data_IF_327611087877
#
_entry.id   IF_327611087877
#
_cell.length_a   1.000
_cell.length_b   1.000
_cell.length_c   1.000
_cell.angle_alpha   90.00
_cell.angle_beta   90.00
_cell.angle_gamma   90.00
#
_symmetry.space_group_name_H-M   'P 1'
#
loop_
_entity.id
_entity.type
_entity.pdbx_description
1 polymer ?
#
# COMPACT_ATOMS: atom_id res chain seq x y z
N UNK A 1 -10.41 -11.26 -14.22
CA UNK A 1 -10.55 -10.66 -13.55
C UNK A 1 -11.94 -10.05 -14.18
N UNK A 2 -12.49 -10.29 -12.96
CA UNK A 2 -14.38 -9.23 -13.32
C UNK A 2 -14.26 -7.97 -13.06
N UNK A 3 -14.51 -7.53 -14.11
CA UNK A 3 -14.43 -5.48 -14.14
C UNK A 3 -16.12 -5.00 -13.81
N UNK A 4 -15.91 -3.86 -12.52
CA UNK A 4 -16.92 -3.28 -12.34
C UNK A 4 -16.88 -1.78 -13.32
N UNK A 5 -17.51 -1.06 -13.11
CA UNK A 5 -17.29 0.51 -13.52
C UNK A 5 -17.19 0.89 -12.17
N UNK A 6 -15.81 1.02 -11.14
CA UNK A 6 -15.73 1.59 -10.12
C UNK A 6 -14.49 2.05 -10.03
N UNK A 7 -13.84 3.15 -9.30
CA UNK A 7 -12.02 3.32 -9.42
C UNK A 7 -11.38 2.18 -9.01
N UNK A 8 -11.54 1.26 -8.08
CA UNK A 8 -10.82 -0.21 -7.59
C UNK A 8 -10.80 -0.95 -8.76
N UNK A 9 -11.59 -1.29 -9.63
CA UNK A 9 -11.76 -1.84 -10.85
C UNK A 9 -10.45 -1.68 -11.89
N UNK A 10 -10.86 -0.32 -11.89
CA UNK A 10 -9.84 0.84 -13.25
C UNK A 10 -8.12 0.45 -12.15
N UNK A 11 -8.31 0.51 -11.28
CA UNK A 11 -6.80 0.46 -10.05
C UNK A 11 -6.16 -0.80 -10.49
N UNK A 12 -7.39 -1.63 -10.11
CA UNK A 12 -6.30 -3.35 -10.90
C UNK A 12 -6.33 -3.17 -12.46
N UNK A 13 -7.38 -2.83 -13.04
CA UNK A 13 -6.53 -2.87 -15.08
C UNK A 13 -5.42 -1.91 -14.32
N UNK A 14 -5.06 -1.36 -14.17
CA UNK A 14 -3.62 -0.50 -14.15
C UNK A 14 -2.36 -1.48 -13.53
N UNK A 15 -2.61 -1.86 -12.35
CA UNK A 15 -1.54 -3.12 -11.70
C UNK A 15 -1.89 -4.03 -12.48
N UNK A 16 -2.90 -5.00 -12.96
CA UNK A 16 -2.43 -5.70 -13.50
C UNK A 16 -1.49 -5.44 -15.15
N UNK A 17 -1.94 -4.88 -15.79
CA UNK A 17 -1.39 -4.01 -16.86
C UNK A 17 0.26 -3.56 -16.80
N UNK A 18 0.77 -4.05 -15.62
CA UNK A 18 1.95 -3.25 -14.91
C UNK A 18 2.29 -4.98 -15.19
N UNK A 19 2.07 -5.76 -14.97
CA UNK A 19 2.89 -7.54 -14.64
C UNK A 19 3.03 -7.13 -16.48
N UNK A 20 1.42 -7.22 -17.23
CA UNK A 20 1.62 -7.66 -18.51
C UNK A 20 2.70 -6.66 -19.36
N UNK A 21 2.92 -5.59 -19.08
CA UNK A 21 4.41 -4.72 -19.99
C UNK A 21 5.09 -5.03 -19.48
N UNK A 22 5.43 -5.48 -17.88
CA UNK A 22 6.92 -6.40 -17.71
C UNK A 22 6.92 -7.51 -18.38
N UNK A 23 6.17 -8.39 -18.23
CA UNK A 23 5.82 -9.96 -19.00
C UNK A 23 6.63 -9.40 -20.37
N UNK A 24 6.13 -8.38 -21.10
CA UNK A 24 6.39 -8.29 -22.55
C UNK A 24 7.61 -7.72 -22.89
N UNK A 25 8.46 -7.10 -21.63
CA UNK A 25 9.64 -5.91 -22.08
C UNK A 25 11.05 -7.14 -21.41
N UNK A 26 11.10 -8.16 -20.74
CA UNK A 26 11.78 -9.50 -20.50
C UNK A 26 11.32 -10.59 -21.91
N UNK A 27 10.35 -10.68 -22.48
CA UNK A 27 10.29 -11.59 -23.24
C UNK A 27 11.47 -12.47 -24.47
N UNK A 28 12.13 -11.18 -24.76
CA UNK A 28 13.41 -11.76 -25.52
C UNK A 28 14.50 -12.41 -24.71
N UNK A 29 14.20 -12.48 -23.17
CA UNK A 29 15.71 -13.28 -22.45
C UNK A 29 15.62 -14.45 -22.76
N UNK A 30 16.40 -15.33 -22.44
CA UNK A 30 16.40 -16.54 -22.51
C UNK A 30 15.43 -17.43 -21.56
N UNK A 31 14.29 -18.28 -21.52
CA UNK A 31 13.60 -18.66 -20.76
C UNK A 31 13.37 -18.81 -18.98
N UNK A 32 15.33 -19.16 -18.66
CA UNK A 32 15.26 -19.27 -17.53
C UNK A 32 15.38 -17.98 -16.86
N UNK A 33 15.20 -17.14 -17.46
CA UNK A 33 15.87 -15.23 -17.08
C UNK A 33 14.42 -14.46 -17.34
N UNK A 34 13.09 -15.24 -17.67
CA UNK A 34 12.17 -14.85 -18.42
C UNK A 34 11.16 -14.87 -16.99
N UNK A 35 11.62 -13.91 -15.93
CA UNK A 35 10.58 -13.27 -14.91
C UNK A 35 11.24 -12.24 -14.22
N UNK A 36 10.44 -11.57 -13.08
CA UNK A 36 11.11 -10.67 -12.45
C UNK A 36 12.71 -10.68 -11.61
N UNK A 37 13.48 -9.67 -11.06
CA UNK A 37 14.52 -9.59 -10.75
C UNK A 37 14.09 -10.44 -9.55
N UNK A 38 12.94 -10.53 -8.36
CA UNK A 38 12.53 -11.18 -7.26
C UNK A 38 11.12 -10.96 -7.53
N UNK A 39 10.30 -11.66 -7.03
CA UNK A 39 8.95 -11.43 -6.42
C UNK A 39 8.53 -10.17 -6.37
N UNK A 40 9.09 -9.48 -5.36
CA UNK A 40 8.68 -8.02 -5.17
C UNK A 40 8.75 -7.12 -6.19
N UNK A 41 9.31 -7.42 -7.27
CA UNK A 41 9.20 -6.51 -8.69
C UNK A 41 8.06 -6.78 -9.19
N UNK A 42 7.77 -7.53 -9.48
CA UNK A 42 6.47 -7.79 -9.92
C UNK A 42 5.55 -6.60 -9.49
N UNK A 43 4.80 -6.66 -8.04
CA UNK A 43 4.39 -6.52 -7.33
C UNK A 43 4.25 -4.82 -7.76
N UNK A 44 6.07 -4.43 -7.28
CA UNK A 44 6.30 -3.13 -7.25
C UNK A 44 6.04 -2.69 -8.76
N UNK A 45 6.30 -3.16 -9.65
CA UNK A 45 5.24 -2.40 -10.96
C UNK A 45 4.45 -2.16 -11.32
N UNK A 46 3.85 -3.10 -10.67
CA UNK A 46 2.15 -3.21 -10.95
C UNK A 46 1.63 -1.24 -9.75
N UNK A 47 1.96 -1.55 -8.62
CA UNK A 47 1.55 -0.73 -7.48
C UNK A 47 2.46 0.76 -7.96
N UNK A 48 3.53 0.74 -8.33
CA UNK A 48 4.04 1.97 -9.05
C UNK A 48 3.37 2.52 -9.93
N UNK A 49 2.64 1.87 -10.91
CA UNK A 49 1.37 2.69 -12.07
C UNK A 49 0.84 3.65 -11.48
N UNK A 50 0.38 3.02 -10.07
CA UNK A 50 -0.82 3.70 -9.52
C UNK A 50 -1.00 4.38 -8.63
N UNK A 51 0.56 4.87 -8.33
CA UNK A 51 0.85 6.25 -7.86
C UNK A 51 0.73 7.28 -8.72
N UNK A 52 1.29 7.48 -10.03
CA UNK A 52 0.58 8.24 -10.75
C UNK A 52 -0.77 8.34 -11.16
N UNK A 53 -1.32 7.07 -11.16
CA UNK A 53 -2.88 7.16 -12.00
C UNK A 53 -3.81 7.76 -10.76
N UNK A 54 -3.42 7.47 -9.63
CA UNK A 54 -4.26 7.97 -8.82
C UNK A 54 -4.07 9.35 -8.33
N UNK A 55 -3.04 10.81 -9.12
CA UNK A 55 -2.79 11.74 -8.96
C UNK A 55 -4.51 12.51 -9.12
N UNK A 56 -4.57 13.94 -8.89
CA UNK A 56 -5.89 14.39 -9.17
C UNK A 56 -5.13 15.15 -10.35
N UNK A 57 -4.22 15.12 -10.84
CA UNK A 57 -3.53 15.59 -12.63
C UNK A 57 -3.72 14.88 -13.06
N UNK A 58 -3.63 13.30 -13.09
CA UNK A 58 -3.96 12.47 -14.01
C UNK A 58 -5.34 12.24 -14.37
N UNK A 59 -6.12 12.39 -13.00
CA UNK A 59 -7.93 12.11 -13.07
C UNK A 59 -8.18 13.23 -14.20
N UNK A 60 -7.80 14.23 -13.89
CA UNK A 60 -8.16 15.72 -14.47
C UNK A 60 -7.85 15.47 -15.59
N UNK A 61 -7.02 14.91 -16.33
CA UNK A 61 -6.35 14.54 -17.56
C UNK A 61 -6.94 14.48 -18.90
N UNK A 62 -7.33 12.88 -17.94
CA UNK A 62 -8.26 11.76 -18.60
C UNK A 62 -9.95 12.00 -18.34
N UNK A 63 -10.36 12.97 -17.66
CA UNK A 63 -11.54 13.59 -17.75
C UNK A 63 -12.66 12.88 -16.65
N UNK A 64 -12.38 12.30 -15.73
CA UNK A 64 -12.67 11.66 -14.60
C UNK A 64 -12.64 12.58 -13.82
N UNK A 65 -12.27 13.83 -13.32
CA UNK A 65 -12.17 14.91 -12.19
C UNK A 65 -12.88 15.93 -12.82
N UNK A 66 -14.02 17.32 -13.09
CA UNK A 66 -14.41 18.01 -13.35
C UNK A 66 -13.60 19.30 -12.92
N UNK A 67 -13.12 20.33 -14.18
CA UNK A 67 -12.65 21.60 -13.57
C UNK A 67 -13.04 22.31 -12.45
N UNK A 68 -14.47 22.62 -12.34
CA UNK A 68 -15.20 23.50 -11.00
C UNK A 68 -14.72 23.00 -10.01
N UNK A 69 -14.58 21.34 -9.78
CA UNK A 69 -14.12 20.73 -8.53
C UNK A 69 -12.85 21.02 -7.93
N UNK A 70 -12.19 21.92 -8.94
CA UNK A 70 -10.66 22.71 -7.85
C UNK A 70 -11.18 23.63 -7.93
N UNK A 71 -11.56 24.66 -8.56
CA UNK A 71 -11.99 26.06 -8.40
C UNK A 71 -11.44 26.62 -7.08
N UNK A 72 -12.03 25.79 -5.86
CA UNK A 72 -12.38 26.24 -4.76
C UNK A 72 -10.93 25.57 -3.55
N UNK A 73 -9.64 26.72 -3.43
CA UNK A 73 -8.48 26.59 -3.16
C UNK A 73 -8.45 25.82 -1.84
N UNK A 74 -9.59 26.33 -0.74
CA UNK A 74 -9.73 25.15 0.17
C UNK A 74 -10.33 24.10 0.03
N UNK A 75 -11.30 23.75 -0.51
CA UNK A 75 -11.90 21.99 -0.77
C UNK A 75 -10.96 21.71 -1.50
N UNK A 76 -9.85 21.88 -2.19
CA UNK A 76 -8.65 21.23 -2.97
C UNK A 76 -7.45 20.93 -1.92
N UNK A 77 -7.14 21.59 -0.83
CA UNK A 77 -5.78 21.42 -0.60
C UNK A 77 -6.67 20.65 1.12
N UNK A 78 -7.56 20.66 0.85
CA UNK A 78 -8.23 19.50 1.73
C UNK A 78 -8.26 17.93 1.19
N UNK A 79 -8.49 18.16 0.19
CA UNK A 79 -8.35 16.77 -0.96
C UNK A 79 -7.53 15.74 -1.31
N UNK A 80 -6.68 16.76 -1.08
CA UNK A 80 -5.15 16.64 -0.98
C UNK A 80 -4.83 15.67 0.27
N UNK A 81 -5.09 15.87 1.50
CA UNK A 81 -5.12 14.76 2.38
C UNK A 81 -6.18 13.81 2.23
N UNK A 82 -6.94 14.25 2.41
CA UNK A 82 -7.97 12.85 1.80
C UNK A 82 -7.59 12.27 0.83
N UNK A 83 -7.06 12.38 -0.12
CA UNK A 83 -6.38 11.52 -1.06
C UNK A 83 -4.99 10.38 -0.46
N UNK A 84 -4.29 11.57 0.62
CA UNK A 84 -2.79 11.24 0.84
C UNK A 84 -3.67 9.89 2.38
N UNK A 85 -4.69 10.24 2.75
CA UNK A 85 -4.81 9.61 4.40
C UNK A 85 -5.30 8.20 3.46
N UNK A 86 -6.29 7.96 2.08
CA UNK A 86 -6.36 6.66 1.27
C UNK A 86 -5.17 5.64 0.76
N UNK A 87 -4.56 6.43 0.41
CA UNK A 87 -3.32 6.31 0.12
C UNK A 87 -2.49 5.37 1.47
N UNK A 88 -2.74 5.95 2.36
CA UNK A 88 -1.58 6.01 3.98
C UNK A 88 -2.36 4.51 4.15
N UNK A 89 -3.77 3.89 3.91
CA UNK A 89 -4.55 2.96 4.53
C UNK A 89 -3.97 2.02 3.68
N UNK A 90 -3.34 1.76 2.58
CA UNK A 90 -3.47 0.99 1.64
C UNK A 90 -2.32 0.43 1.52
N UNK A 91 -1.02 2.00 1.78
CA UNK A 91 0.39 1.40 1.73
C UNK A 91 1.24 1.56 2.75
N UNK A 92 0.32 1.93 3.79
CA UNK A 92 1.35 2.06 5.14
C UNK A 92 0.79 0.51 6.35
N UNK A 93 -0.59 0.41 6.17
CA UNK A 93 -1.25 -0.84 7.16
C UNK A 93 -1.36 -2.27 6.51
N UNK A 94 -1.30 -1.98 5.20
CA UNK A 94 -1.14 -3.75 4.18
C UNK A 94 0.07 -3.89 4.11
N UNK A 95 1.09 -3.43 4.06
CA UNK A 95 2.92 -3.96 4.29
C UNK A 95 2.82 -4.39 5.72
N UNK A 96 2.15 -3.77 6.72
CA UNK A 96 2.33 -4.18 8.19
C UNK A 96 1.53 -5.39 8.21
N UNK A 97 0.75 -5.83 8.00
CA UNK A 97 -0.12 -7.08 7.99
C UNK A 97 0.92 -8.41 6.79
N UNK A 98 1.81 -7.90 5.74
CA UNK A 98 2.43 -8.66 4.87
C UNK A 98 3.56 -8.92 6.15
N UNK A 99 4.24 -8.45 6.39
CA UNK A 99 5.20 -8.71 7.56
C UNK A 99 4.88 -9.63 8.66
N UNK A 100 3.87 -9.44 8.88
CA UNK A 100 3.56 -10.32 10.35
C UNK A 100 2.88 -11.65 9.93
N UNK A 101 2.40 -12.01 8.81
CA UNK A 101 1.96 -13.09 7.68
C UNK A 101 3.55 -14.05 7.68
N UNK A 102 4.26 -13.20 7.37
CA UNK A 102 5.40 -14.68 6.64
C UNK A 102 6.45 -14.04 8.07
N UNK A 103 6.29 -13.30 8.98
CA UNK A 103 6.98 -13.42 10.11
C UNK A 103 6.41 -14.67 11.08
N UNK A 104 5.38 -14.73 11.19
CA UNK A 104 4.39 -16.03 11.78
C UNK A 104 4.95 -16.88 11.08
N UNK A 105 4.95 -17.43 9.95
CA UNK A 105 5.14 -18.49 9.26
C UNK A 105 6.85 -19.06 9.28
N UNK A 106 7.62 -17.60 8.95
CA UNK A 106 8.80 -18.17 9.36
C UNK A 106 9.50 -18.65 10.89
N UNK A 107 8.71 -17.98 11.82
CA UNK A 107 8.67 -18.62 13.27
C UNK A 107 7.87 -20.05 13.52
N UNK A 108 6.97 -20.41 12.59
CA UNK A 108 6.51 -21.88 12.49
C UNK A 108 7.59 -23.02 11.98
N UNK A 109 7.63 -22.27 10.40
CA UNK A 109 9.37 -23.46 9.95
C UNK A 109 10.20 -23.47 11.04
N UNK A 110 10.86 -22.30 11.74
CA UNK A 110 12.03 -22.65 12.71
C UNK A 110 11.79 -23.09 14.01
N UNK A 111 10.47 -23.89 14.08
CA UNK A 111 10.11 -24.46 15.34
C UNK A 111 9.91 -22.88 16.54
N UNK A 112 10.11 -21.90 16.40
CA UNK A 112 10.22 -21.01 17.49
C UNK A 112 8.48 -20.80 17.90
N UNK A 113 7.39 -21.19 17.24
CA UNK A 113 6.24 -21.45 17.53
C UNK A 113 5.52 -22.86 17.11
N UNK A 114 4.97 -23.54 18.51
CA UNK A 114 4.75 -24.55 18.55
C UNK A 114 3.42 -24.75 18.24
N UNK A 115 2.90 -26.10 17.92
CA UNK A 115 1.76 -26.46 17.07
C UNK A 115 0.87 -26.08 18.13
N UNK A 116 0.65 -26.06 19.54
CA UNK A 116 -0.57 -24.95 20.11
C UNK A 116 -0.56 -23.97 20.71
N UNK A 117 0.21 -22.86 20.05
CA UNK A 117 0.04 -21.47 20.16
C UNK A 117 0.39 -20.84 18.82
N UNK A 118 -0.03 -22.13 17.59
CA UNK A 118 -0.21 -20.87 16.15
C UNK A 118 -1.38 -19.70 16.13
N UNK A 119 -2.45 -20.09 16.84
CA UNK A 119 -3.80 -18.95 16.53
C UNK A 119 -3.41 -17.72 17.43
N UNK A 120 -3.21 -17.88 19.00
CA UNK A 120 -2.35 -17.23 19.98
C UNK A 120 -1.36 -16.64 19.57
N UNK A 121 -0.66 -17.13 18.98
CA UNK A 121 0.98 -16.12 18.28
C UNK A 121 0.41 -15.31 17.58
N UNK A 122 -0.18 -15.03 16.19
CA UNK A 122 -1.01 -14.84 14.88
C UNK A 122 -1.51 -13.63 15.66
N UNK A 123 -2.34 -13.78 16.60
CA UNK A 123 -3.13 -12.47 17.67
C UNK A 123 -2.22 -11.77 18.41
N UNK A 124 -1.34 -12.02 18.66
CA UNK A 124 0.05 -11.66 19.29
C UNK A 124 0.68 -10.56 18.41
N UNK A 125 1.04 -11.12 17.40
CA UNK A 125 1.62 -10.43 16.28
C UNK A 125 0.71 -9.05 15.45
N UNK A 126 -0.89 -9.73 15.56
CA UNK A 126 -2.26 -8.69 15.03
C UNK A 126 -1.71 -7.35 15.88
N UNK A 127 -1.96 -7.87 17.05
CA UNK A 127 -1.99 -7.05 18.39
C UNK A 127 -0.81 -5.83 18.24
N UNK A 128 0.35 -6.23 18.39
CA UNK A 128 2.06 -5.84 18.51
C UNK A 128 2.47 -4.49 17.36
N UNK A 129 1.98 -5.31 16.26
CA UNK A 129 2.39 -4.51 14.65
C UNK A 129 1.63 -3.58 14.69
N UNK A 130 -0.34 -4.06 14.85
CA UNK A 130 -1.12 -3.19 14.14
C UNK A 130 -2.20 -2.53 14.90
N UNK A 131 -2.34 -2.76 16.41
CA UNK A 131 -3.39 -2.66 17.40
C UNK A 131 -4.45 -3.58 16.86
N UNK A 132 -4.60 -4.63 16.58
CA UNK A 132 -6.27 -5.37 16.06
C UNK A 132 -5.77 -6.41 16.92
N UNK A 133 -7.26 -6.61 17.68
CA UNK A 133 -7.47 -7.72 18.48
C UNK A 133 -8.46 -8.55 17.75
N UNK A 134 -8.88 -9.94 18.35
CA UNK A 134 -10.61 -10.48 17.30
C UNK A 134 -11.54 -9.65 18.54
N UNK A 135 -12.95 -9.64 17.77
CA UNK A 135 -13.91 -8.79 17.97
C UNK A 135 -14.34 -10.10 19.25
N UNK A 136 -14.08 -11.55 19.06
CA UNK A 136 -14.60 -12.55 20.12
C UNK A 136 -13.43 -13.28 20.38
N UNK A 137 -13.47 -13.72 21.58
CA UNK A 137 -12.36 -14.92 22.16
C UNK A 137 -11.93 -16.01 20.76
N UNK A 138 -10.59 -16.01 20.46
CA UNK A 138 -9.91 -17.19 19.84
C UNK A 138 -9.14 -17.95 20.47
N UNK A 139 -9.18 -19.33 20.41
CA UNK A 139 -8.28 -20.26 21.19
C UNK A 139 -8.03 -20.78 19.73
N UNK A 140 -6.75 -21.80 20.15
CA UNK A 140 -5.61 -22.88 19.37
C UNK A 140 -7.50 -24.02 18.87
N UNK A 141 -8.34 -23.84 19.17
CA UNK A 141 -9.55 -24.47 18.19
C UNK A 141 -10.35 -23.64 16.87
N UNK A 142 -9.39 -22.53 16.84
CA UNK A 142 -9.31 -21.40 15.84
C UNK A 142 -8.21 -21.77 14.98
N UNK A 143 -7.97 -21.51 13.57
CA UNK A 143 -6.50 -21.65 12.94
C UNK A 143 -7.12 -19.85 12.18
N UNK A 144 -7.02 -18.75 12.48
CA UNK A 144 -7.37 -17.30 11.41
C UNK A 144 -6.56 -16.91 10.58
N UNK A 145 -5.34 -17.36 10.98
CA UNK A 145 -4.17 -16.81 9.63
C UNK A 145 -4.39 -17.78 8.77
N UNK A 146 -4.96 -19.40 8.59
CA UNK A 146 -5.41 -19.34 7.65
C UNK A 146 -6.29 -19.96 6.96
N UNK A 147 -7.46 -18.60 7.37
CA UNK A 147 -8.47 -18.21 6.27
C UNK A 147 -7.96 -17.14 5.40
N UNK A 148 -6.87 -16.51 5.28
CA UNK A 148 -6.17 -16.08 4.19
C UNK A 148 -5.88 -16.96 3.05
N UNK A 149 -6.19 -16.46 1.81
CA UNK A 149 -5.82 -17.38 0.58
C UNK A 149 -4.40 -17.56 0.26
N UNK A 150 -3.37 -16.70 0.55
CA UNK A 150 -1.90 -17.30 0.37
C UNK A 150 -0.99 -18.15 1.45
N UNK A 151 -2.24 -18.11 2.54
CA UNK A 151 -1.86 -19.61 3.92
C UNK A 151 -2.37 -20.55 3.85
N UNK A 152 -3.24 -20.62 2.88
CA UNK A 152 -4.03 -21.52 2.41
C UNK A 152 -2.96 -22.49 1.30
N UNK A 153 -2.99 -21.67 -0.04
CA UNK A 153 -2.07 -21.75 -0.89
C UNK A 153 -0.92 -22.09 -0.99
N UNK A 154 0.19 -21.93 -0.10
CA UNK A 154 1.53 -21.71 0.11
C UNK A 154 2.18 -20.92 -0.48
N UNK A 155 1.86 -19.51 -0.80
CA UNK A 155 2.06 -18.27 -1.78
C UNK A 155 2.76 -17.62 -0.71
N UNK A 156 4.04 -17.07 -1.30
CA UNK A 156 4.47 -16.08 -0.03
C UNK A 156 3.78 -14.67 -0.29
N UNK A 157 4.18 -13.99 1.05
CA UNK A 157 3.20 -12.58 1.04
C UNK A 157 4.01 -12.00 1.34
N UNK A 158 5.17 -11.99 1.80
CA UNK A 158 6.60 -11.00 2.29
C UNK A 158 6.42 -10.23 0.63
N UNK A 159 6.25 -10.91 -0.35
CA UNK A 159 6.34 -10.00 -1.45
C UNK A 159 5.96 -8.76 -1.32
N UNK A 160 4.62 -8.55 -0.59
CA UNK A 160 3.91 -7.27 -0.59
C UNK A 160 4.30 -6.35 0.27
N UNK A 161 5.14 -6.66 1.03
CA UNK A 161 6.35 -5.46 2.09
C UNK A 161 7.19 -5.34 1.05
N UNK A 162 8.10 -6.07 0.64
CA UNK A 162 9.34 -5.79 -0.42
C UNK A 162 8.56 -4.93 -1.36
N UNK A 163 7.73 -5.01 -2.38
CA UNK A 163 7.20 -4.63 -3.08
C UNK A 163 6.34 -3.06 -2.95
N UNK A 164 5.80 -2.67 -1.79
CA UNK A 164 5.51 -1.80 -1.06
C UNK A 164 6.50 -0.76 -1.16
N UNK A 165 7.65 -1.16 -0.52
CA UNK A 165 9.08 0.01 -0.10
C UNK A 165 9.88 -0.12 -1.66
N UNK A 166 9.62 -0.79 -2.60
CA UNK A 166 10.61 -0.73 -3.73
C UNK A 166 9.62 0.24 -4.69
N UNK A 167 8.02 0.12 -4.75
CA UNK A 167 7.19 1.13 -5.32
C UNK A 167 7.35 2.30 -5.12
N UNK A 168 7.69 3.00 -4.34
CA UNK A 168 8.20 4.23 -3.48
C UNK A 168 9.44 4.93 -4.16
N UNK A 169 10.46 3.92 -3.62
CA UNK A 169 11.77 4.07 -4.44
C UNK A 169 11.57 4.40 -5.66
N UNK A 170 11.18 3.29 -6.35
CA UNK A 170 11.54 3.01 -8.32
C UNK A 170 10.32 5.01 -8.57
N UNK A 171 9.44 5.22 -7.69
CA UNK A 171 8.60 6.56 -8.34
C UNK A 171 9.20 7.73 -7.72
N UNK A 172 9.99 8.17 -6.75
CA UNK A 172 11.06 8.74 -6.41
C UNK A 172 12.29 9.12 -7.91
N UNK A 173 12.67 7.63 -8.12
CA UNK A 173 13.94 8.19 -8.91
C UNK A 173 12.87 8.53 -10.12
N UNK A 174 11.88 7.95 -11.08
CA UNK A 174 11.40 8.09 -12.11
C UNK A 174 10.90 9.73 -11.82
N UNK A 175 10.06 10.21 -10.75
CA UNK A 175 10.13 11.85 -10.43
C UNK A 175 11.21 12.71 -10.86
N UNK A 176 12.79 12.17 -10.40
CA UNK A 176 13.78 13.09 -10.53
C UNK A 176 13.99 12.85 -11.92
N UNK A 177 13.65 11.69 -12.55
CA UNK A 177 14.11 11.58 -13.64
C UNK A 177 13.61 12.68 -14.85
N UNK A 178 12.38 13.05 -14.79
CA UNK A 178 11.40 13.97 -15.18
C UNK A 178 11.56 15.44 -14.90
N UNK A 179 12.55 15.58 -13.91
CA UNK A 179 12.62 16.79 -13.03
C UNK A 179 11.58 17.30 -12.05
N UNK A 180 10.61 16.59 -11.31
CA UNK A 180 9.08 16.73 -10.90
C UNK A 180 9.79 17.99 -9.75
N UNK A 181 9.03 18.66 -9.82
CA UNK A 181 9.09 20.49 -8.65
C UNK A 181 8.13 19.66 -7.33
N UNK A 182 8.08 20.07 -6.08
CA UNK A 182 7.07 19.72 -4.96
C UNK A 182 6.98 18.93 -4.64
N UNK A 183 6.05 18.18 -4.22
CA UNK A 183 5.47 17.01 -3.55
C UNK A 183 5.67 15.79 -4.14
N UNK A 184 6.02 14.82 -3.32
CA UNK A 184 6.46 13.33 -3.84
C UNK A 184 5.00 12.76 -4.80
N UNK A 185 3.73 12.95 -3.61
CA UNK A 185 2.73 12.50 -3.78
C UNK A 185 1.93 12.77 -5.08
N UNK A 186 2.24 14.50 -5.57
CA UNK A 186 1.83 14.80 -6.60
C UNK A 186 2.37 14.50 -8.36
N UNK A 187 3.50 13.71 -7.89
CA UNK A 187 4.37 13.55 -9.14
C UNK A 187 3.61 12.88 -9.99
N UNK A 188 3.96 12.53 -11.22
CA UNK A 188 3.17 11.93 -12.75
C UNK A 188 4.05 11.45 -13.65
N UNK A 189 4.31 10.12 -13.53
CA UNK A 189 5.01 10.13 -14.89
C UNK A 189 3.78 9.48 -16.06
N UNK A 190 2.79 10.08 -16.19
CA UNK A 190 1.72 9.65 -17.31
C UNK A 190 2.54 10.66 -18.81
N UNK A 191 2.60 10.11 -19.75
CA UNK A 191 3.16 11.05 -21.06
C UNK A 191 4.65 11.86 -21.03
N UNK A 192 4.96 10.75 -20.00
CA UNK A 192 6.59 11.15 -19.76
C UNK A 192 7.50 9.86 -20.55
N UNK A 193 7.90 10.71 -21.44
CA UNK A 193 8.24 9.34 -22.34
C UNK A 193 10.10 9.27 -21.57
N UNK A 194 10.55 10.24 -21.19
CA UNK A 194 11.79 9.98 -20.61
C UNK A 194 12.04 8.88 -19.58
N UNK A 195 10.43 8.92 -18.56
CA UNK A 195 10.50 7.85 -17.16
C UNK A 195 10.11 6.80 -17.78
N UNK A 196 9.23 6.33 -18.64
CA UNK A 196 9.24 5.19 -19.80
C UNK A 196 10.14 4.37 -19.96
N UNK A 197 11.15 5.48 -20.89
CA UNK A 197 12.34 4.86 -21.54
C UNK A 197 13.22 3.81 -20.13
N UNK A 198 13.77 4.69 -19.36
CA UNK A 198 14.04 4.67 -17.96
C UNK A 198 13.35 3.35 -17.21
N UNK A 199 11.77 2.96 -17.10
CA UNK A 199 11.38 1.98 -16.84
C UNK A 199 11.41 1.00 -17.13
N UNK A 200 11.07 0.79 -18.45
CA UNK A 200 11.65 0.07 -19.90
C UNK A 200 12.86 -1.08 -19.77
N UNK A 201 13.88 0.25 -19.79
CA UNK A 201 15.02 -0.50 -18.92
C UNK A 201 15.25 -1.26 -18.30
N UNK A 202 15.22 -1.12 -17.19
CA UNK A 202 14.76 -2.04 -15.99
C UNK A 202 13.82 -3.28 -16.20
N UNK A 203 13.01 -3.04 -16.54
CA UNK A 203 11.76 -4.41 -16.79
C UNK A 203 12.33 -5.05 -17.93
N UNK A 204 13.37 -4.99 -18.93
CA UNK A 204 14.06 -5.81 -20.12
C UNK A 204 14.93 -6.43 -18.96
N UNK A 205 15.69 -5.92 -18.08
CA UNK A 205 16.37 -7.14 -17.55
C UNK A 205 15.71 -8.24 -16.96
N UNK A 206 14.54 -8.47 -16.31
CA UNK A 206 14.34 -9.64 -15.78
C UNK A 206 14.89 -10.31 -14.97
N UNK A 207 15.22 -11.28 -15.18
CA UNK A 207 15.93 -11.87 -14.07
C UNK A 207 17.27 -12.18 -14.37
N UNK A 208 18.12 -11.79 -15.43
CA UNK A 208 18.79 -11.90 -16.34
C UNK A 208 20.55 -11.57 -15.22
N UNK A 209 20.08 -10.60 -14.05
CA UNK A 209 21.04 -10.01 -12.95
C UNK A 209 20.29 -10.19 -11.67
N UNK A 210 21.30 -9.88 -10.63
CA UNK A 210 21.13 -9.89 -9.00
C UNK A 210 20.22 -8.21 -8.65
N UNK A 211 18.95 -8.48 -8.15
CA UNK A 211 17.90 -7.30 -8.22
C UNK A 211 18.76 -6.30 -7.80
N UNK A 212 19.51 -6.34 -6.58
CA UNK A 212 20.21 -5.25 -6.17
C UNK A 212 21.22 -4.63 -7.08
N UNK A 213 21.79 -5.15 -8.06
CA UNK A 213 22.53 -4.75 -9.10
C UNK A 213 21.23 -3.57 -10.33
N UNK A 214 20.46 -4.28 -10.89
CA UNK A 214 19.43 -3.51 -11.49
C UNK A 214 19.18 -1.99 -10.89
N UNK A 215 18.52 -2.48 -9.52
CA UNK A 215 18.20 -1.39 -8.76
C UNK A 215 18.99 -0.08 -8.39
N UNK A 216 20.90 -0.71 -8.66
CA UNK A 216 21.82 -0.16 -8.88
C UNK A 216 21.95 1.10 -9.99
N UNK A 217 21.84 0.09 -11.45
CA UNK A 217 21.67 0.63 -12.56
C UNK A 217 20.68 1.63 -12.92
N UNK A 218 19.23 1.34 -12.44
CA UNK A 218 17.86 2.18 -12.44
C UNK A 218 18.21 3.60 -11.67
N UNK A 219 18.71 3.32 -10.18
CA UNK A 219 18.68 4.68 -9.88
C UNK A 219 20.37 5.60 -10.17
N UNK A 220 20.62 4.93 -11.42
CA UNK A 220 22.21 5.51 -11.61
C UNK A 220 23.37 5.47 -10.21
N UNK A 221 23.15 4.39 -9.65
CA UNK A 221 24.05 4.17 -8.88
C UNK A 221 24.36 4.73 -7.34
N UNK A 222 22.78 5.45 -7.54
CA UNK A 222 22.35 6.20 -5.93
C UNK A 222 21.85 5.34 -5.10
N UNK A 223 21.28 4.16 -4.72
CA UNK A 223 20.34 3.59 -4.43
C UNK A 223 21.15 1.88 -4.32
N UNK A 224 21.79 1.30 -3.24
CA UNK A 224 21.86 -0.04 -3.01
C UNK A 224 21.16 -0.78 -2.41
N UNK A 225 20.03 -0.28 -1.69
CA UNK A 225 19.74 -1.34 -0.90
C UNK A 225 18.24 -0.69 -0.69
N UNK A 226 17.15 -1.05 -0.19
CA UNK A 226 16.15 -1.28 0.09
C UNK A 226 15.76 -0.05 1.17
N UNK A 227 14.91 1.03 0.59
CA UNK A 227 15.26 2.17 1.62
C UNK A 227 13.80 2.76 1.84
N UNK A 228 13.24 2.90 2.81
CA UNK A 228 11.67 3.13 3.23
C UNK A 228 11.41 5.01 3.67
N UNK A 229 12.90 5.99 3.05
CA UNK A 229 12.72 7.13 3.11
C UNK A 229 11.80 7.60 1.95
N UNK A 230 11.40 6.85 0.88
CA UNK A 230 10.58 7.63 -0.44
C UNK A 230 9.24 7.42 0.30
N UNK A 231 9.16 6.23 1.46
CA UNK A 231 7.61 6.28 2.06
C UNK A 231 7.31 7.72 2.80
N UNK A 232 8.17 7.54 3.64
CA UNK A 232 8.32 8.88 4.59
C UNK A 232 8.77 10.22 3.68
N UNK A 233 9.25 10.55 2.73
CA UNK A 233 8.73 11.75 2.22
C UNK A 233 6.76 11.40 0.93
N UNK A 234 6.96 10.81 0.67
CA UNK A 234 5.30 10.63 0.22
C UNK A 234 4.44 11.32 1.09
N UNK A 235 4.37 10.30 2.15
CA UNK A 235 3.64 10.91 3.26
C UNK A 235 3.69 11.78 3.96
N UNK A 236 4.98 13.36 3.91
CA UNK A 236 5.44 14.39 4.56
C UNK A 236 4.17 14.92 5.09
N UNK A 237 3.20 15.39 3.90
CA UNK A 237 1.99 16.31 4.47
C UNK A 237 1.24 15.82 5.29
N UNK A 238 0.86 14.25 5.00
CA UNK A 238 -0.05 13.74 6.09
C UNK A 238 0.72 13.25 7.41
N UNK A 239 1.76 13.36 7.47
CA UNK A 239 2.33 13.30 8.53
C UNK A 239 2.27 14.30 9.16
N UNK A 240 2.61 15.68 8.51
CA UNK A 240 2.59 17.20 9.31
C UNK A 240 0.88 16.98 9.73
N UNK A 241 -0.20 16.78 9.16
CA UNK A 241 -1.41 17.03 9.42
C UNK A 241 -1.53 15.75 10.64
N UNK A 242 -1.11 15.00 10.79
CA UNK A 242 -2.08 13.85 11.62
C UNK A 242 -0.88 14.24 13.05
N UNK A 243 -0.03 14.91 13.43
CA UNK A 243 0.62 15.57 14.63
C UNK A 243 0.07 16.58 14.84
N UNK A 244 -0.35 17.16 13.71
CA UNK A 244 -1.15 18.24 14.45
C UNK A 244 -2.81 18.16 14.56
N UNK A 245 -3.64 17.07 14.44
CA UNK A 245 -4.79 16.83 14.77
C UNK A 245 -4.92 16.02 15.35
N UNK A 246 -4.17 15.51 16.16
CA UNK A 246 -3.83 13.92 17.13
C UNK A 246 -3.15 14.42 18.15
N UNK A 247 -2.74 15.95 18.31
CA UNK A 247 -2.09 16.47 19.25
C UNK A 247 -2.56 15.62 20.84
N UNK A 248 -3.78 15.92 20.88
CA UNK A 248 -4.14 15.27 22.48
C UNK A 248 -4.89 13.95 22.47
N UNK A 249 -4.81 13.07 21.50
CA UNK A 249 -4.72 11.99 21.48
C UNK A 249 -4.21 11.18 21.74
N UNK A 250 -4.25 9.90 22.49
CA UNK A 250 -3.19 8.49 22.77
C UNK A 250 -2.62 8.21 21.49
N UNK A 251 -0.93 7.90 21.16
CA UNK A 251 -0.36 7.64 20.50
C UNK A 251 0.09 6.27 20.59
N UNK A 252 -0.78 5.31 19.81
CA UNK A 252 -0.02 3.50 19.85
C UNK A 252 -1.54 2.87 21.07
N UNK A 253 -1.02 1.99 21.30
CA UNK A 253 -2.02 0.65 21.48
C UNK A 253 -0.85 -0.15 22.73
N UNK A 254 -1.88 -0.67 24.12
CA UNK A 254 -0.90 -1.75 24.53
C UNK A 254 -2.23 -2.56 25.28
N UNK A 255 -1.96 -3.83 25.01
CA UNK A 255 -3.26 -4.60 26.03
C UNK A 255 -2.13 -5.91 26.19
N UNK A 256 -2.34 -6.95 27.14
CA UNK A 256 -1.40 -8.35 27.80
C UNK A 256 -1.90 -9.70 27.15
N UNK A 257 -3.20 -9.25 26.72
CA UNK A 257 -3.83 -10.11 26.37
C UNK A 257 -4.28 -10.07 24.56
N UNK A 258 -3.33 -11.10 23.79
CA UNK A 258 -3.90 -10.48 22.58
C UNK A 258 -5.48 -10.76 22.26
N UNK A 259 -6.33 -11.31 22.74
CA UNK A 259 -7.65 -11.17 22.92
C UNK A 259 -8.66 -9.87 23.57
N UNK A 260 -7.69 -9.38 23.95
CA UNK A 260 -8.36 -7.86 24.68
C UNK A 260 -8.06 -7.05 23.88
N UNK A 261 -9.12 -5.98 23.44
CA UNK A 261 -8.76 -4.78 22.66
C UNK A 261 -8.22 -3.44 23.75
N UNK A 262 -7.36 -3.14 23.24
CA UNK A 262 -7.08 -1.78 23.82
C UNK A 262 -7.68 -0.94 23.82
N UNK A 263 -8.10 -0.34 25.51
CA UNK A 263 -9.16 0.46 25.74
C UNK A 263 -10.71 -0.15 26.06
N UNK A 264 -10.65 -0.91 25.88
CA UNK A 264 -11.74 -2.34 26.38
C UNK A 264 -11.91 -1.72 28.09
N UNK A 265 -13.11 -2.47 28.40
CA UNK A 265 -13.42 -2.09 29.89
C UNK A 265 -12.22 -2.98 31.05
N UNK A 266 -11.77 -3.86 30.37
CA UNK A 266 -10.67 -4.78 31.45
C UNK A 266 -9.22 -3.62 31.21
N UNK A 267 -9.47 -3.00 30.56
CA UNK A 267 -7.69 -2.52 30.19
C UNK A 267 -7.40 -0.88 31.01
N UNK A 268 -9.09 -0.42 30.97
CA UNK A 268 -9.13 0.92 31.82
C UNK A 268 -8.21 1.41 33.08
N UNK A 269 -7.20 1.09 33.37
CA UNK A 269 -6.57 1.86 34.31
C UNK A 269 -5.75 3.24 34.33
N UNK A 270 -5.30 3.40 32.98
CA UNK A 270 -4.33 4.26 32.38
C UNK A 270 -4.45 5.03 30.96
N UNK A 271 -6.02 4.30 30.22
CA UNK A 271 -5.81 4.87 29.06
C UNK A 271 -7.37 5.85 28.62
N UNK A 272 -7.25 7.44 28.67
CA UNK A 272 -7.98 8.18 27.66
C UNK A 272 -8.82 7.63 26.62
N UNK A 273 -10.07 8.25 27.50
CA UNK A 273 -11.19 7.98 26.11
C UNK A 273 -11.44 8.38 24.48
N UNK A 274 -11.22 7.51 23.62
CA UNK A 274 -11.37 8.21 22.30
C UNK A 274 -12.45 8.72 22.22
N UNK A 275 -12.87 10.71 21.87
CA UNK A 275 -13.28 10.65 21.07
C UNK A 275 -14.00 11.04 19.72
N UNK A 276 -14.47 9.97 19.03
CA UNK A 276 -14.96 10.02 17.48
C UNK A 276 -15.65 11.28 17.48
N UNK A 277 -15.07 12.65 17.96
CA UNK A 277 -16.11 13.82 17.25
C UNK A 277 -14.40 14.42 16.13
N UNK A 278 -14.94 14.16 15.42
CA UNK A 278 -13.84 14.25 13.68
C UNK A 278 -13.83 13.69 12.57
N UNK A 279 -14.45 12.13 12.83
CA UNK A 279 -14.87 11.83 11.25
C UNK A 279 -15.91 12.86 10.88
N UNK A 280 -15.91 13.47 9.66
CA UNK A 280 -17.28 14.51 8.97
C UNK A 280 -17.99 12.93 8.62
N UNK A 281 -18.66 12.17 9.33
CA UNK A 281 -20.15 11.52 9.24
C UNK A 281 -20.72 12.83 8.89
N UNK A 282 -21.48 13.68 7.36
CA UNK A 282 -22.52 13.57 7.06
C UNK A 282 -23.42 12.19 7.49
N UNK A 283 -23.90 12.13 8.35
CA UNK A 283 -25.35 11.24 8.29
C UNK A 283 -26.07 11.94 7.83
N UNK A 284 -27.17 11.35 6.83
CA UNK A 284 -28.09 12.08 5.54
C UNK A 284 -27.94 13.45 4.75
N UNK A 285 -27.40 12.43 3.42
CA UNK A 285 -27.73 13.14 2.34
C UNK A 285 -27.53 11.75 1.25
N UNK A 286 -27.72 10.49 1.14
CA UNK A 286 -28.06 9.67 0.12
C UNK A 286 -29.15 10.58 -0.49
N UNK A 287 -29.43 11.31 -1.53
CA UNK A 287 -30.74 11.68 -2.36
C UNK A 287 -30.11 10.61 -3.44
N UNK A 288 -30.92 9.99 -3.69
CA UNK A 288 -31.02 8.68 -4.74
C UNK A 288 -31.41 10.43 -6.20
N UNK A 289 -30.43 10.38 -7.06
CA UNK A 289 -30.83 10.71 -8.21
C UNK A 289 -30.84 9.44 -9.04
N UNK A 290 -32.08 8.87 -9.12
CA UNK A 290 -32.73 8.12 -10.05
C UNK A 290 -33.06 9.00 -11.34
N UNK A 291 -31.96 9.13 -12.25
CA UNK A 291 -31.73 9.63 -13.54
C UNK A 291 -32.39 8.32 -14.48
N UNK A 292 -33.72 8.27 -14.83
CA UNK A 292 -34.01 7.53 -16.18
C UNK A 292 -33.04 8.21 -16.91
N UNK A 293 -32.12 7.30 -17.64
CA UNK A 293 -31.72 7.47 -19.09
C UNK A 293 -32.56 6.77 -19.94
N UNK A 294 -33.17 7.34 -20.77
CA UNK A 294 -34.29 7.11 -21.66
C UNK A 294 -32.73 7.07 -22.61
N UNK A 295 -33.15 5.73 -23.57
CA UNK A 295 -32.11 5.57 -24.84
C UNK A 295 -32.91 6.56 -25.93
#
# INVERSE_FOLDING_TARGET
>A
MCCFVELSSLQTVFHEMGHIQYYMHYANLPYLFRGAANPGFHEAIGDLILLSSNTLEYLRSVGLLRKRDLNNTKEYEKSKINYLIRMALDHVIAPMYAYIVDHWRHQVYNGKIKHEELNKKYWEYRLRYQGVCPPVKRTEKNFDIGAKYHIAAGAEYFRYFFSNILQFQLHEILCEKIHHKGPLHECNIYKKKKAGQLLAKLLEKGKSKPWKEILREFSHQKVTELDASSILKYFKPLMKWLKQNNRDEYKGWNSKDPNSCPGSNESRSDTTVIRTEGFITSPNTITTLSGEINI
#
